data_IF_552946368130
#
_entry.id   IF_552946368130
#
_cell.length_a   1.000
_cell.length_b   1.000
_cell.length_c   1.000
_cell.angle_alpha   90.00
_cell.angle_beta   90.00
_cell.angle_gamma   90.00
#
_symmetry.space_group_name_H-M   'P 1'
#
loop_
_entity.id
_entity.type
_entity.pdbx_description
1 polymer ?
#
# COMPACT_ATOMS: atom_id res chain seq x y z
N UNK A 1 12.48 1.92 9.70
CA UNK A 1 12.14 0.84 8.82
C UNK A 1 11.29 1.61 8.59
N UNK A 2 11.95 1.40 7.20
CA UNK A 2 10.78 1.94 5.64
C UNK A 2 9.70 1.63 5.52
N UNK A 3 8.54 1.86 5.70
CA UNK A 3 7.39 1.13 5.38
C UNK A 3 7.07 -0.71 4.85
N UNK A 4 8.00 -1.23 5.33
CA UNK A 4 8.38 -2.64 5.33
C UNK A 4 6.98 -3.29 5.83
N UNK A 5 6.39 -3.46 6.67
CA UNK A 5 5.23 -3.53 7.29
C UNK A 5 4.24 -3.62 5.92
N UNK A 6 4.05 -2.36 5.34
CA UNK A 6 3.21 -2.41 3.94
C UNK A 6 3.36 -3.40 3.19
N UNK A 7 5.08 -3.60 2.92
CA UNK A 7 5.09 -4.49 1.86
C UNK A 7 4.89 -5.40 2.16
N UNK A 8 4.96 -5.95 3.42
CA UNK A 8 5.14 -7.32 3.77
C UNK A 8 3.71 -7.80 3.89
N UNK A 9 3.06 -6.91 4.74
CA UNK A 9 0.84 -7.17 4.66
C UNK A 9 1.13 -7.20 3.17
N UNK A 10 1.05 -6.62 2.16
CA UNK A 10 0.27 -6.11 0.72
C UNK A 10 0.68 -7.70 0.21
N UNK A 11 2.23 -8.58 0.37
CA UNK A 11 2.80 -9.62 0.24
C UNK A 11 1.54 -10.68 0.69
N UNK A 12 1.44 -10.99 2.05
CA UNK A 12 1.25 -11.70 2.64
C UNK A 12 -0.28 -11.64 2.04
N UNK A 13 -0.92 -10.46 1.79
CA UNK A 13 -2.44 -10.78 1.39
C UNK A 13 -2.54 -10.89 -0.27
N UNK A 14 -1.80 -11.46 -1.01
CA UNK A 14 -1.99 -11.10 -2.73
C UNK A 14 -1.78 -10.02 -2.70
N UNK A 15 -1.93 -9.00 -2.61
CA UNK A 15 -1.91 -7.53 -2.91
C UNK A 15 -0.86 -6.74 -4.11
N UNK A 16 -0.71 -6.38 -4.53
CA UNK A 16 0.27 -5.92 -5.75
C UNK A 16 0.47 -4.12 -5.08
N UNK A 17 1.57 -3.69 -4.71
CA UNK A 17 1.56 -2.59 -4.91
C UNK A 17 1.12 -1.35 -5.82
N UNK A 18 1.01 -1.67 -6.83
CA UNK A 18 0.42 -1.26 -7.63
C UNK A 18 -0.74 -1.20 -7.50
N UNK A 19 -1.48 -1.79 -7.44
CA UNK A 19 -2.89 -1.88 -7.07
C UNK A 19 -3.47 -0.65 -6.03
N UNK A 20 -2.09 -1.04 -5.02
CA UNK A 20 -2.36 0.19 -4.19
C UNK A 20 -2.22 1.54 -4.83
N UNK A 21 -1.56 1.93 -5.07
CA UNK A 21 -1.17 3.15 -5.77
C UNK A 21 -2.63 3.28 -7.03
N UNK A 22 -3.31 2.53 -7.62
CA UNK A 22 -4.23 2.82 -8.27
C UNK A 22 -5.34 3.09 -7.70
N UNK A 23 -5.38 2.38 -6.83
CA UNK A 23 -6.78 2.46 -5.42
C UNK A 23 -6.11 4.38 -4.98
N UNK A 24 -4.94 4.71 -4.70
CA UNK A 24 -4.98 5.46 -4.01
C UNK A 24 -5.09 7.27 -5.15
N UNK A 25 -5.16 6.64 -6.41
CA UNK A 25 -5.06 7.90 -7.63
C UNK A 25 -3.94 8.17 -7.73
N UNK A 26 -3.06 7.99 -7.41
CA UNK A 26 -1.48 7.76 -8.14
C UNK A 26 -0.60 7.19 -8.80
N UNK A 27 0.23 7.67 -9.07
CA UNK A 27 1.22 6.98 -10.26
C UNK A 27 1.96 5.79 -9.28
N UNK A 28 1.91 4.50 -10.08
CA UNK A 28 2.87 3.57 -9.52
C UNK A 28 4.38 4.31 -8.80
N UNK A 29 5.02 4.88 -10.04
CA UNK A 29 6.33 5.37 -9.38
C UNK A 29 6.14 6.64 -8.46
N UNK A 30 4.94 7.45 -8.45
CA UNK A 30 5.24 8.20 -7.24
C UNK A 30 4.57 7.74 -5.70
N UNK A 31 4.01 6.44 -5.95
CA UNK A 31 3.53 5.84 -4.99
C UNK A 31 5.37 4.89 -4.25
N UNK A 32 6.02 4.36 -5.17
CA UNK A 32 7.87 3.97 -5.00
C UNK A 32 7.93 4.92 -4.29
N UNK A 33 7.93 6.23 -4.73
CA UNK A 33 8.68 7.38 -4.41
C UNK A 33 8.46 7.61 -2.74
N UNK A 34 7.01 7.63 -2.39
CA UNK A 34 6.57 7.85 -0.72
C UNK A 34 6.89 6.84 -0.05
N UNK A 35 7.34 5.37 -0.84
CA UNK A 35 7.90 4.29 -0.12
C UNK A 35 9.08 4.61 0.57
N UNK A 36 9.77 5.33 0.08
CA UNK A 36 11.16 5.18 0.35
C UNK A 36 11.41 6.42 1.62
N UNK A 37 10.40 6.58 2.28
CA UNK A 37 10.54 7.38 3.24
C UNK A 37 9.52 6.52 4.17
N UNK A 38 9.74 6.51 5.67
CA UNK A 38 8.78 6.31 6.61
C UNK A 38 7.12 7.25 6.21
N UNK A 39 6.25 6.74 6.53
CA UNK A 39 5.07 7.41 6.07
C UNK A 39 4.63 7.60 7.29
N UNK A 40 3.80 8.91 7.89
CA UNK A 40 3.12 9.29 8.66
C UNK A 40 2.01 8.58 9.02
N UNK A 41 1.78 7.59 10.36
CA UNK A 41 0.55 7.00 11.44
C UNK A 41 -0.71 7.00 9.74
N UNK A 42 -1.23 8.40 9.63
CA UNK A 42 -2.52 8.21 8.76
C UNK A 42 -2.09 7.64 7.78
N UNK A 43 -1.33 8.36 6.94
CA UNK A 43 -1.24 7.52 5.99
C UNK A 43 -0.94 5.86 5.57
N UNK A 44 -0.27 5.39 6.85
CA UNK A 44 -0.16 4.08 6.61
C UNK A 44 -1.36 3.33 7.01
N UNK A 45 -2.17 4.08 8.32
CA UNK A 45 -3.44 3.44 8.08
C UNK A 45 -4.04 2.87 7.26
N UNK A 46 -4.53 4.04 6.59
CA UNK A 46 -5.22 4.27 5.08
C UNK A 46 -4.41 3.45 4.12
N UNK A 47 -3.47 3.23 3.81
CA UNK A 47 -2.77 1.80 2.97
C UNK A 47 -3.27 0.58 3.41
N UNK A 48 -2.87 0.48 4.91
CA UNK A 48 -3.62 -0.77 5.33
C UNK A 48 -4.85 -1.34 5.04
N UNK A 49 -5.81 -0.32 5.00
CA UNK A 49 -6.97 -0.71 5.12
C UNK A 49 -7.30 -0.51 2.89
N UNK A 50 -6.49 0.23 2.46
CA UNK A 50 -7.09 -0.38 1.05
C UNK A 50 -6.34 -1.67 0.50
N UNK A 51 -5.25 -2.61 1.44
CA UNK A 51 -4.38 -3.34 1.34
C UNK A 51 -5.72 -4.16 1.49
N UNK A 52 -6.47 -4.19 3.10
CA UNK A 52 -7.33 -5.26 3.24
C UNK A 52 -8.41 -5.31 2.38
N UNK A 53 -8.79 -3.86 2.13
CA UNK A 53 -10.22 -3.89 1.17
C UNK A 53 -9.88 -4.51 -0.32
N UNK A 54 -8.76 -4.55 -0.92
CA UNK A 54 -8.37 -5.37 -2.38
C UNK A 54 -8.30 -6.24 -1.87
N UNK A 55 -7.88 -7.16 -0.93
CA UNK A 55 -7.87 -8.48 -0.70
C UNK A 55 -8.96 -9.10 -0.18
N UNK A 56 -10.40 -8.46 -0.11
CA UNK A 56 -11.35 -9.22 0.03
C UNK A 56 -12.38 -9.02 -0.88
N UNK A 57 -11.66 -7.95 -1.44
CA UNK A 57 -12.97 -7.69 -2.43
C UNK A 57 -12.22 -7.78 -4.05
N UNK A 58 -11.53 -9.08 -4.34
CA UNK A 58 -10.92 -9.45 -5.03
C UNK A 58 -11.95 -10.40 -5.74
N UNK A 59 -12.70 -10.49 -6.46
CA UNK A 59 -13.76 -11.48 -7.38
C UNK A 59 -13.35 -11.16 -9.05
#
# INVERSE_FOLDING_TARGET
MRNVEIRKSAKIKGVRLWQVADALGIADSNFSRKLRKELPEEEKTRIFAIIDELSQGVT
#
